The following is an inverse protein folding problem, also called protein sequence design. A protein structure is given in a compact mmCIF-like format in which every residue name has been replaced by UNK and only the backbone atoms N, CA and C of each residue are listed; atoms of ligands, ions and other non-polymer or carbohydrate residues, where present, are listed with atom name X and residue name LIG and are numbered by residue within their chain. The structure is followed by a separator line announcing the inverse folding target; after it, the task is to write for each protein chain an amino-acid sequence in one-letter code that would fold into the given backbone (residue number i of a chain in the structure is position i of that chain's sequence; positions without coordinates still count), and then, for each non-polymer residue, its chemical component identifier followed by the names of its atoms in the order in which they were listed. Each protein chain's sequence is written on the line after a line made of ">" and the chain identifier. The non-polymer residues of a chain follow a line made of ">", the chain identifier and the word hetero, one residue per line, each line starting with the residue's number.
data_IF_468011870863
#
_entry.id   IF_468011870863
#
_cell.length_a   1.000
_cell.length_b   1.000
_cell.length_c   1.000
_cell.angle_alpha   90.00
_cell.angle_beta   90.00
_cell.angle_gamma   90.00
#
_symmetry.space_group_name_H-M   'P 1'
#
loop_
_entity.id
_entity.type
_entity.pdbx_description
1 polymer ?
#
# COMPACT_ATOMS: atom_id res chain seq x y z
N UNK A 1 -5.95 13.44 7.47
CA UNK A 1 -6.85 13.38 6.44
C UNK A 1 -8.09 12.83 6.20
N UNK A 2 -9.19 13.23 5.54
CA UNK A 2 -9.80 12.71 5.87
C UNK A 2 -10.72 12.23 3.96
N UNK A 3 -9.29 11.82 2.99
CA UNK A 3 -10.05 11.81 1.41
C UNK A 3 -8.49 11.00 1.32
N UNK A 4 -8.90 10.05 0.11
CA UNK A 4 -7.80 9.58 -0.87
C UNK A 4 -6.44 10.77 -1.30
N UNK A 5 -7.39 12.08 -1.56
CA UNK A 5 -6.45 12.76 -2.41
C UNK A 5 -5.13 13.17 -1.22
N UNK A 6 -5.84 13.39 0.13
CA UNK A 6 -5.63 13.94 1.41
C UNK A 6 -4.36 13.39 1.52
N UNK A 7 -4.69 11.72 1.52
CA UNK A 7 -3.31 10.83 2.32
C UNK A 7 -2.21 10.78 0.90
N UNK A 8 -3.02 10.69 -0.20
CA UNK A 8 -1.81 10.71 -1.36
C UNK A 8 -0.84 12.18 -1.14
N UNK A 9 -1.57 13.47 -1.49
CA UNK A 9 -0.36 14.54 -1.22
C UNK A 9 0.51 14.83 0.13
N UNK A 10 0.10 14.01 1.05
CA UNK A 10 0.80 13.83 2.53
C UNK A 10 2.07 12.72 2.40
N UNK A 11 1.39 11.42 1.51
CA UNK A 11 2.28 10.33 1.05
C UNK A 11 3.50 10.89 0.01
N UNK A 12 3.13 11.84 -0.75
CA UNK A 12 4.05 12.41 -1.34
C UNK A 12 5.35 13.58 -0.94
N UNK A 13 4.69 14.07 -0.45
CA UNK A 13 5.29 15.16 0.67
C UNK A 13 6.73 14.62 1.19
N UNK A 14 6.34 12.79 1.50
CA UNK A 14 7.38 12.08 2.06
C UNK A 14 7.92 11.08 1.01
N UNK A 15 8.06 11.46 0.49
CA UNK A 15 8.56 10.91 -0.63
C UNK A 15 8.48 9.32 -1.29
N UNK A 16 6.72 9.10 -1.02
CA UNK A 16 5.95 7.89 -1.64
C UNK A 16 5.47 8.64 -2.63
N UNK A 17 5.38 7.34 -4.06
CA UNK A 17 4.70 7.61 -4.77
C UNK A 17 3.83 6.36 -4.94
N UNK A 18 2.96 6.79 -5.56
CA UNK A 18 1.64 5.92 -6.25
C UNK A 18 2.13 4.79 -7.06
N UNK A 19 2.06 3.56 -6.48
CA UNK A 19 2.24 2.68 -7.82
C UNK A 19 0.81 2.07 -8.44
N UNK A 20 1.13 3.09 -9.99
CA UNK A 20 -0.01 2.94 -10.75
C UNK A 20 -0.44 1.50 -11.72
N UNK A 21 0.53 0.95 -11.58
CA UNK A 21 1.16 -0.12 -12.60
C UNK A 21 0.35 -1.61 -11.56
N UNK A 22 -0.59 -1.83 -12.36
CA UNK A 22 -1.30 -2.94 -11.36
C UNK A 22 -0.36 -4.37 -11.35
N UNK A 23 0.27 -4.30 -11.67
CA UNK A 23 1.52 -5.80 -12.21
C UNK A 23 2.94 -5.97 -11.68
N UNK A 24 3.35 -4.68 -10.47
CA UNK A 24 4.72 -4.45 -9.93
C UNK A 24 4.43 -4.94 -8.44
N UNK A 25 3.45 -4.22 -8.15
CA UNK A 25 3.73 -4.26 -6.02
C UNK A 25 1.87 -4.69 -5.43
N UNK A 26 1.06 -4.06 -6.42
CA UNK A 26 -0.57 -3.94 -6.10
C UNK A 26 -1.36 -5.18 -5.99
N UNK A 27 -1.36 -5.47 -4.81
CA UNK A 27 -2.61 -6.17 -4.32
C UNK A 27 -3.61 -5.81 -4.72
N UNK A 28 -4.77 -6.64 -5.37
CA UNK A 28 -5.89 -6.27 -6.29
C UNK A 28 -6.77 -5.94 -4.63
N UNK A 29 -7.33 -4.80 -4.44
CA UNK A 29 -8.35 -3.60 -3.71
C UNK A 29 -7.63 -3.03 -3.11
N UNK A 30 -5.94 -3.14 -2.88
CA UNK A 30 -5.11 -1.65 -2.10
C UNK A 30 -4.61 -0.67 -3.02
N UNK A 31 -4.78 0.32 -2.47
CA UNK A 31 -3.26 1.65 -3.07
C UNK A 31 -2.02 1.28 -2.36
N UNK A 32 -1.50 0.92 -3.00
CA UNK A 32 0.36 1.33 -3.17
C UNK A 32 0.93 2.07 -3.39
N UNK A 33 2.05 2.95 -1.97
CA UNK A 33 2.83 3.71 -2.26
C UNK A 33 4.16 3.09 -2.10
N UNK A 34 5.59 3.29 -3.09
CA UNK A 34 6.65 2.76 -2.48
C UNK A 34 7.32 4.16 -2.44
N UNK A 35 8.39 3.97 -1.19
CA UNK A 35 8.86 4.90 -1.39
C UNK A 35 10.31 5.09 -1.84
N UNK A 36 10.65 6.35 -2.31
CA UNK A 36 11.40 6.77 -3.17
C UNK A 36 13.17 6.28 -3.33
N UNK A 37 12.81 6.32 -1.41
CA UNK A 37 14.37 6.81 -0.80
C UNK A 37 14.58 5.66 0.38
N UNK A 38 13.55 4.83 -0.23
CA UNK A 38 14.17 3.62 1.02
C UNK A 38 13.21 2.17 0.57
N UNK A 39 13.70 0.80 0.71
CA UNK A 39 13.41 -0.38 0.31
C UNK A 39 11.95 -0.48 0.94
N UNK A 40 10.90 0.28 1.44
CA UNK A 40 9.61 -0.26 2.06
C UNK A 40 8.53 0.03 1.34
N UNK A 41 7.52 -0.16 1.03
CA UNK A 41 6.45 0.74 0.79
C UNK A 41 5.21 0.68 1.79
N UNK A 42 4.25 1.44 1.76
CA UNK A 42 2.91 1.51 2.56
C UNK A 42 1.53 0.76 1.36
N UNK A 43 0.54 -0.56 2.08
CA UNK A 43 -0.49 -0.09 1.00
C UNK A 43 -1.98 0.12 2.10
N UNK A 44 -2.70 0.55 1.78
CA UNK A 44 -4.39 0.61 1.76
C UNK A 44 -5.37 0.39 0.88
N UNK A 45 -6.26 -0.17 1.90
CA UNK A 45 -7.24 -0.69 1.18
C UNK A 45 -8.40 0.40 0.81
N UNK A 46 -8.25 -0.36 -0.48
CA UNK A 46 -9.91 0.76 -1.41
C UNK A 46 -11.12 0.58 -0.35
N UNK A 47 -11.12 -0.06 0.55
CA UNK A 47 -12.21 -0.44 1.03
C UNK A 47 -12.34 0.92 2.54
N UNK A 48 -11.49 1.56 2.67
CA UNK A 48 -11.54 2.68 3.91
C UNK A 48 -12.30 3.67 3.15
N UNK A 49 -12.11 4.01 1.32
CA UNK A 49 -12.38 5.23 1.33
C UNK A 49 -13.96 4.82 0.62
N UNK A 50 -14.75 5.84 1.03
CA UNK A 50 -16.47 5.68 0.21
C UNK A 50 -16.17 5.99 -1.50
N UNK A 51 -17.66 6.06 -2.06
CA UNK A 51 -17.55 5.89 -3.77
C UNK A 51 -17.30 7.65 -4.21
N UNK A 52 -17.34 8.79 -3.22
CA UNK A 52 -16.58 9.87 -3.35
C UNK A 52 -15.15 10.24 -3.10
N UNK A 53 -14.39 9.17 -2.01
CA UNK A 53 -12.87 8.86 -2.38
C UNK A 53 -12.64 9.48 -0.99
N UNK A 54 -13.86 9.49 0.03
CA UNK A 54 -13.48 10.13 1.59
C UNK A 54 -13.57 8.87 2.48
N UNK A 55 -12.69 9.33 3.40
CA UNK A 55 -12.46 8.09 4.77
C UNK A 55 -13.66 8.20 4.82
N UNK A 56 -13.87 6.85 5.29
CA UNK A 56 -15.44 6.30 5.94
C UNK A 56 -15.11 6.13 7.41
N UNK A 57 -16.28 6.37 8.10
CA UNK A 57 -16.57 6.18 9.84
C UNK A 57 -16.05 5.01 9.62
N UNK A 58 -14.99 4.92 10.58
CA UNK A 58 -14.74 3.12 11.13
C UNK A 58 -14.69 3.40 12.27
N UNK A 59 -15.44 2.23 13.50
CA UNK A 59 -15.09 2.36 14.54
C UNK A 59 -14.15 1.46 14.98
N UNK A 60 -13.29 1.68 16.18
CA UNK A 60 -12.44 0.58 16.64
C UNK A 60 -12.75 -0.82 16.27
N UNK A 61 -13.92 -1.31 16.61
CA UNK A 61 -14.23 -2.52 16.67
C UNK A 61 -14.79 -2.88 15.26
N UNK A 62 -14.39 -2.47 14.29
CA UNK A 62 -14.96 -2.24 12.88
C UNK A 62 -13.46 -2.46 12.00
N UNK A 63 -12.79 -1.60 12.43
CA UNK A 63 -10.62 -1.67 11.96
C UNK A 63 -10.38 -3.03 11.74
N UNK A 64 -10.09 -3.24 10.67
CA UNK A 64 -9.10 -4.36 10.46
C UNK A 64 -7.60 -3.73 10.03
N UNK A 65 -6.90 -4.71 10.78
CA UNK A 65 -5.33 -4.39 10.78
C UNK A 65 -4.67 -4.74 9.29
N UNK A 66 -5.32 -5.03 8.39
CA UNK A 66 -5.12 -5.78 7.57
C UNK A 66 -5.52 -4.40 6.08
N UNK A 67 -5.76 -3.22 6.92
CA UNK A 67 -6.38 -2.38 5.83
C UNK A 67 -5.10 -1.29 5.47
N UNK A 68 -4.33 -1.18 6.54
CA UNK A 68 -3.15 -0.84 6.39
C UNK A 68 -1.86 -1.19 7.02
N UNK A 69 -0.43 -1.55 6.08
CA UNK A 69 0.17 -2.16 6.23
C UNK A 69 1.54 -1.42 5.77
N UNK A 70 2.75 -1.48 5.97
CA UNK A 70 4.06 -1.16 5.68
C UNK A 70 4.48 -2.69 5.23
N UNK A 71 5.06 -2.77 4.02
CA UNK A 71 6.06 -3.64 3.54
C UNK A 71 7.08 -3.67 2.61
N UNK A 72 8.51 -4.58 3.00
CA UNK A 72 9.53 -4.26 2.66
C UNK A 72 9.48 -4.90 0.86
N UNK A 73 10.12 -3.97 0.00
CA UNK A 73 10.19 -4.11 -1.20
C UNK A 73 11.29 -5.36 -1.53
N UNK A 74 12.57 -5.63 -1.06
CA UNK A 74 13.04 -6.30 -0.57
C UNK A 74 12.62 -7.80 -0.98
N UNK A 75 11.87 -7.93 -0.90
CA UNK A 75 10.72 -9.47 -0.01
C UNK A 75 9.85 -9.78 -0.96
N UNK A 76 9.55 -9.10 -2.02
CA UNK A 76 9.02 -9.76 -3.42
C UNK A 76 9.48 -10.05 -4.48
N UNK A 77 10.68 -11.01 -3.77
CA UNK A 77 11.34 -12.10 -4.15
C UNK A 77 10.42 -13.16 -3.84
N UNK A 78 9.61 -13.79 -5.10
CA UNK A 78 8.89 -15.26 -4.63
C UNK A 78 9.77 -16.17 -4.46
N UNK A 79 9.91 -17.21 -3.85
CA UNK A 79 10.16 -18.38 -3.36
C UNK A 79 10.48 -19.54 -4.73
N UNK A 80 11.28 -18.95 -5.96
CA UNK A 80 11.97 -19.47 -6.74
C UNK A 80 12.59 -19.77 -5.84
N UNK A 81 12.76 -21.36 -5.78
CA UNK A 81 13.51 -22.73 -6.07
C UNK A 81 14.71 -22.61 -6.45
N UNK A 82 15.66 -22.28 -5.56
CA UNK A 82 17.14 -22.17 -5.74
C UNK A 82 17.79 -23.59 -5.53
N UNK A 83 17.11 -24.67 -6.65
CA UNK A 83 17.78 -25.55 -6.36
C UNK A 83 18.18 -25.61 -7.38
N UNK A 84 19.44 -25.41 -6.84
CA UNK A 84 21.36 -25.51 -7.49
C UNK A 84 21.88 -26.00 -7.01
N UNK A 85 22.13 -27.11 -6.84
CA UNK A 85 23.43 -27.71 -6.21
C UNK A 85 24.90 -27.50 -6.33
N UNK A 86 25.54 -27.20 -5.31
CA UNK A 86 26.99 -27.28 -5.76
C UNK A 86 27.97 -28.29 -6.41
#
# INVERSE_FOLDING_TARGET
>A
FHTFKELDDLLKARSFKLDIDQFSVSSPGYFTWLNEKAEFGIKASHSLFDDDGKLKIITPEEWDDEWVETFDISSSSDPFDDDIPF
#
